data_IF_863469595232
#
_entry.id   IF_863469595232
#
_cell.length_a   1.000
_cell.length_b   1.000
_cell.length_c   1.000
_cell.angle_alpha   90.00
_cell.angle_beta   90.00
_cell.angle_gamma   90.00
#
_symmetry.space_group_name_H-M   'P 1'
#
loop_
_entity.id
_entity.type
_entity.pdbx_description
1 polymer ?
#
# COMPACT_ATOMS: atom_id res chain seq x y z
N UNK A 1 6.60 -9.03 -23.83
CA UNK A 1 7.15 -8.07 -23.16
C UNK A 1 7.16 -6.83 -23.46
N UNK A 2 7.24 -6.46 -24.66
CA UNK A 2 6.97 -4.88 -25.62
C UNK A 2 5.21 -4.39 -24.88
N UNK A 3 4.15 -5.54 -25.03
CA UNK A 3 2.69 -5.20 -24.26
C UNK A 3 3.16 -5.00 -23.40
N UNK A 4 3.86 -5.25 -22.48
CA UNK A 4 3.75 -5.20 -21.02
C UNK A 4 4.80 -4.07 -20.79
N UNK A 5 5.56 -3.77 -21.14
CA UNK A 5 5.87 -2.17 -20.97
C UNK A 5 5.47 -1.17 -21.43
N UNK A 6 4.34 -1.35 -22.23
CA UNK A 6 3.64 -0.06 -22.86
C UNK A 6 2.46 0.03 -21.55
N UNK A 7 2.13 -1.19 -21.31
CA UNK A 7 1.24 -0.81 -19.90
C UNK A 7 1.59 -0.06 -19.11
N UNK A 8 2.68 -0.07 -18.92
CA UNK A 8 3.61 0.60 -17.46
C UNK A 8 3.46 1.88 -17.97
N UNK A 9 2.85 2.68 -17.48
CA UNK A 9 1.99 4.38 -17.55
C UNK A 9 2.37 5.18 -16.28
N UNK A 10 2.70 6.13 -16.49
CA UNK A 10 3.07 7.51 -15.65
C UNK A 10 2.06 7.11 -14.46
N UNK A 11 0.77 6.62 -14.82
CA UNK A 11 -0.50 7.30 -14.01
C UNK A 11 -0.15 5.86 -12.70
N UNK A 12 0.41 4.88 -12.77
CA UNK A 12 0.56 3.56 -12.08
C UNK A 12 1.39 4.23 -11.06
N UNK A 13 2.47 5.19 -11.28
CA UNK A 13 3.89 5.74 -10.48
C UNK A 13 2.88 6.63 -9.83
N UNK A 14 2.11 7.29 -10.10
CA UNK A 14 1.41 8.81 -9.83
C UNK A 14 0.49 7.77 -8.59
N UNK A 15 0.02 6.53 -8.92
CA UNK A 15 -1.46 5.98 -7.83
C UNK A 15 -0.53 5.44 -7.04
N UNK A 16 0.40 4.84 -6.92
CA UNK A 16 1.38 4.29 -6.21
C UNK A 16 2.26 5.28 -5.02
N UNK A 17 2.69 6.60 -5.71
CA UNK A 17 3.02 7.42 -5.00
C UNK A 17 1.86 8.08 -3.86
N UNK A 18 0.62 8.24 -4.31
CA UNK A 18 -0.68 8.59 -3.49
C UNK A 18 -0.82 7.77 -2.63
N UNK A 19 -0.73 6.34 -2.86
CA UNK A 19 -1.16 5.47 -1.78
C UNK A 19 -0.11 5.61 -0.72
N UNK A 20 1.17 6.12 -1.12
CA UNK A 20 2.85 5.97 0.04
C UNK A 20 2.38 7.09 0.79
N UNK A 21 1.89 8.56 0.27
CA UNK A 21 1.52 9.55 0.42
C UNK A 21 0.57 9.56 1.42
N UNK A 22 -0.61 8.62 1.25
CA UNK A 22 -1.93 8.68 2.03
C UNK A 22 -1.53 7.64 3.45
N UNK A 23 -0.68 6.64 3.44
CA UNK A 23 -0.05 5.97 4.21
C UNK A 23 0.38 6.72 5.68
N UNK A 24 0.91 7.60 4.73
CA UNK A 24 2.08 8.40 5.88
C UNK A 24 1.08 9.15 6.74
N UNK A 25 0.37 9.99 6.02
CA UNK A 25 -0.71 10.89 6.31
C UNK A 25 -1.66 10.58 7.41
N UNK A 26 -2.35 9.18 6.97
CA UNK A 26 -3.31 8.36 8.34
C UNK A 26 -2.52 8.21 9.19
N UNK A 27 -1.36 7.48 9.13
CA UNK A 27 -0.63 7.44 10.16
C UNK A 27 0.05 8.57 10.90
N UNK A 28 0.29 9.75 10.52
CA UNK A 28 -0.11 10.85 11.15
C UNK A 28 -0.83 11.29 11.92
N UNK A 29 -2.31 11.57 11.36
CA UNK A 29 -3.32 11.52 11.83
C UNK A 29 -3.83 10.92 12.92
N UNK A 30 -3.49 9.55 12.98
CA UNK A 30 -4.23 9.13 14.03
C UNK A 30 -3.31 8.57 15.37
N UNK A 31 -1.51 9.19 15.13
CA UNK A 31 -1.10 9.41 16.12
C UNK A 31 -1.39 10.88 17.28
N UNK A 32 -1.73 11.66 16.19
CA UNK A 32 -2.55 12.52 17.24
C UNK A 32 -3.79 12.31 17.58
N UNK A 33 -4.94 11.85 16.75
CA UNK A 33 -5.98 11.40 17.43
C UNK A 33 -6.51 10.38 18.35
N UNK A 34 -6.33 11.06 19.24
CA UNK A 34 -7.20 9.60 20.35
C UNK A 34 -8.58 9.21 19.80
N UNK A 35 -9.05 8.85 18.63
CA UNK A 35 -10.02 8.90 18.36
C UNK A 35 -10.44 7.39 18.42
N UNK A 36 -9.64 6.76 18.88
CA UNK A 36 -10.05 4.57 18.57
C UNK A 36 -9.18 4.45 20.04
N UNK A 37 -9.79 3.25 20.72
CA UNK A 37 -9.33 3.00 21.99
C UNK A 37 -8.48 1.36 21.28
N UNK A 38 -8.71 1.18 19.87
CA UNK A 38 -8.69 -0.15 19.33
C UNK A 38 -6.96 0.22 18.57
N UNK A 39 -5.90 0.53 19.08
CA UNK A 39 -4.61 0.13 18.46
C UNK A 39 -4.63 -0.72 16.77
N UNK A 40 -5.41 -1.70 17.10
CA UNK A 40 -5.31 -2.99 15.98
C UNK A 40 -6.30 -2.53 14.75
N UNK A 41 -7.48 -1.73 14.95
CA UNK A 41 -8.08 -1.34 14.17
C UNK A 41 -7.91 -0.15 13.73
N UNK A 42 -6.82 1.20 14.00
CA UNK A 42 -6.09 2.06 13.35
C UNK A 42 -5.06 1.24 12.47
N UNK A 43 -4.45 0.48 12.82
CA UNK A 43 -3.55 -0.13 11.95
C UNK A 43 -4.05 -0.73 10.90
N UNK A 44 -4.60 -1.36 10.80
CA UNK A 44 -5.20 -2.40 9.77
C UNK A 44 -6.00 -1.32 8.67
N UNK A 45 -6.96 0.21 8.91
CA UNK A 45 -7.05 0.97 8.30
C UNK A 45 -5.92 1.85 7.45
N UNK A 46 -5.10 1.98 8.25
CA UNK A 46 -3.44 2.65 7.89
C UNK A 46 -3.47 1.63 6.70
N UNK A 47 -3.29 0.47 6.86
CA UNK A 47 -2.08 -0.28 5.80
C UNK A 47 -3.20 -0.61 4.73
N UNK A 48 -4.39 -1.10 5.32
CA UNK A 48 -5.14 -1.56 4.05
C UNK A 48 -5.80 -0.84 3.08
N UNK A 49 -6.62 0.71 3.73
CA UNK A 49 -7.06 1.99 3.44
C UNK A 49 -6.07 2.17 1.92
N UNK A 50 -4.78 2.75 1.92
CA UNK A 50 -4.34 3.35 0.92
C UNK A 50 -3.80 2.29 -0.39
N UNK A 51 -4.00 0.81 0.15
CA UNK A 51 -3.31 -0.21 -1.02
C UNK A 51 -4.86 -0.82 -1.70
N UNK A 52 -5.88 -0.51 -0.60
CA UNK A 52 -7.46 -1.00 -1.40
C UNK A 52 -7.48 0.42 -2.48
N UNK A 53 -6.88 1.90 -2.22
CA UNK A 53 -7.85 2.88 -3.35
C UNK A 53 -6.73 2.67 -4.32
N UNK A 54 -5.65 1.94 -4.14
CA UNK A 54 -4.02 1.88 -4.97
C UNK A 54 -4.88 0.83 -6.35
N UNK A 55 -5.76 -0.16 -5.55
CA UNK A 55 -6.33 -1.49 -6.27
C UNK A 55 -7.72 -0.67 -7.27
N UNK A 56 -8.36 0.03 -7.02
CA UNK A 56 -9.48 0.70 -7.17
C UNK A 56 -9.10 1.47 -8.41
N UNK A 57 -7.61 2.12 -8.37
CA UNK A 57 -7.85 3.34 -9.87
C UNK A 57 -6.27 2.45 -10.09
N UNK A 58 -6.01 1.25 -10.14
CA UNK A 58 -5.45 0.43 -11.26
C UNK A 58 -6.92 -0.05 -12.04
N UNK A 59 -7.91 -0.33 -11.37
CA UNK A 59 -9.08 -1.25 -12.17
C UNK A 59 -10.08 0.07 -13.07
N UNK A 60 -9.95 1.07 -12.68
CA UNK A 60 -10.43 2.19 -12.82
C UNK A 60 -9.76 2.72 -14.64
N UNK A 61 -8.33 3.02 -14.15
CA UNK A 61 -7.69 3.17 -15.44
C UNK A 61 -7.31 1.80 -16.41
N UNK A 62 -7.04 0.63 -16.49
CA UNK A 62 -6.70 0.02 -17.59
C UNK A 62 -7.83 -1.04 -17.94
N UNK A 63 -9.16 -0.68 -16.58
CA UNK A 63 -10.77 -1.21 -17.41
C UNK A 63 -10.62 -2.38 -17.82
N UNK A 64 -9.44 -3.43 -17.26
CA UNK A 64 -9.21 -4.75 -17.08
C UNK A 64 -8.39 -5.77 -15.94
N UNK A 65 -9.15 -7.05 -15.94
CA UNK A 65 -8.60 -7.95 -14.57
C UNK A 65 -7.00 -7.55 -14.64
N UNK A 66 -6.85 -7.06 -13.16
CA UNK A 66 -5.46 -7.01 -12.13
C UNK A 66 -4.52 -8.41 -13.18
N UNK A 67 -3.59 -8.01 -14.13
CA UNK A 67 -2.73 -9.10 -13.85
C UNK A 67 -1.86 -9.00 -12.81
N UNK A 68 -1.04 -10.44 -12.32
CA UNK A 68 -0.21 -10.62 -11.60
C UNK A 68 0.85 -9.96 -11.49
N UNK A 69 1.43 -10.50 -12.68
CA UNK A 69 2.81 -9.73 -12.80
C UNK A 69 2.99 -7.43 -13.20
N UNK A 70 1.75 -7.55 -12.60
CA UNK A 70 1.54 -5.75 -12.93
C UNK A 70 1.16 -5.29 -11.37
N UNK A 71 0.35 -6.58 -10.95
CA UNK A 71 -0.09 -5.76 -9.49
C UNK A 71 1.59 -6.32 -8.47
N UNK A 72 2.51 -7.49 -8.77
CA UNK A 72 4.21 -7.60 -8.28
C UNK A 72 5.12 -6.33 -8.27
N UNK A 73 5.24 -5.55 -9.16
CA UNK A 73 5.28 -4.40 -9.81
C UNK A 73 5.07 -3.09 -9.40
N UNK A 74 3.96 -3.26 -9.56
CA UNK A 74 3.31 -1.96 -8.55
C UNK A 74 2.82 -1.68 -7.11
N UNK A 75 3.16 -2.88 -6.11
CA UNK A 75 3.40 -3.18 -5.04
C UNK A 75 5.00 -3.16 -4.38
N UNK A 76 6.28 -3.36 -5.82
CA UNK A 76 7.53 -2.65 -5.24
C UNK A 76 7.38 -1.51 -5.24
N UNK A 77 6.95 -0.93 -6.41
CA UNK A 77 7.48 0.83 -6.14
C UNK A 77 6.44 0.95 -4.79
N UNK A 78 5.22 0.84 -4.68
CA UNK A 78 4.78 1.11 -3.61
C UNK A 78 5.76 1.15 -2.30
N UNK A 79 5.89 -0.33 -1.97
CA UNK A 79 7.22 -0.45 -1.15
C UNK A 79 8.47 0.64 -1.00
N UNK A 80 8.86 0.80 -2.14
CA UNK A 80 9.61 1.84 -2.57
C UNK A 80 9.67 3.40 -1.44
N UNK A 81 8.71 3.69 -2.54
CA UNK A 81 7.57 4.56 -1.84
C UNK A 81 7.62 5.03 -0.79
N UNK A 82 6.98 4.25 0.14
CA UNK A 82 6.78 3.90 1.49
C UNK A 82 8.06 3.97 2.29
N UNK A 83 9.07 2.98 1.88
CA UNK A 83 10.57 3.47 2.58
C UNK A 83 11.01 4.87 2.13
N UNK A 84 11.31 5.27 1.30
CA UNK A 84 11.19 6.44 0.80
C UNK A 84 11.20 7.53 1.87
N UNK A 85 9.37 7.69 1.88
CA UNK A 85 8.99 8.92 2.57
C UNK A 85 8.88 8.78 3.87
N UNK A 86 9.06 7.39 4.35
CA UNK A 86 8.87 6.97 5.77
C UNK A 86 10.16 7.25 6.23
N UNK A 87 11.50 6.83 5.85
CA UNK A 87 13.27 7.67 5.95
C UNK A 87 12.88 9.15 5.96
N UNK A 88 12.56 9.72 4.75
CA UNK A 88 13.08 11.13 5.10
C UNK A 88 12.41 11.45 6.07
N UNK A 89 10.85 11.24 6.67
CA UNK A 89 10.19 11.61 7.83
C UNK A 89 10.93 11.35 9.33
N UNK A 90 11.63 10.41 9.37
CA UNK A 90 12.26 10.14 10.19
C UNK A 90 13.28 10.39 10.49
N UNK A 91 13.84 10.62 9.56
CA UNK A 91 15.54 11.54 9.59
C UNK A 91 15.14 12.98 10.04
N UNK A 92 13.43 13.60 9.29
CA UNK A 92 13.53 15.09 9.63
C UNK A 92 13.66 15.35 11.15
N UNK A 93 12.99 14.10 11.76
CA UNK A 93 12.24 14.10 13.13
C UNK A 93 13.44 13.42 13.88
N UNK A 94 14.67 13.28 13.46
CA UNK A 94 15.46 12.51 14.61
C UNK A 94 15.62 11.51 14.96
N UNK A 95 14.23 10.56 14.59
CA UNK A 95 13.88 9.49 15.17
C UNK A 95 14.44 8.09 14.15
N UNK A 96 15.34 8.38 13.45
CA UNK A 96 15.26 7.28 12.25
C UNK A 96 16.06 5.91 13.65
N UNK A 97 16.95 6.48 14.47
CA UNK A 97 17.73 5.32 15.38
C UNK A 97 16.61 4.19 16.07
N UNK A 98 15.39 4.36 15.64
CA UNK A 98 14.36 3.72 16.52
C UNK A 98 14.21 2.52 15.51
N UNK A 99 14.63 2.58 14.37
CA UNK A 99 14.45 1.89 13.63
C UNK A 99 15.91 0.90 13.18
N UNK A 100 16.97 1.18 13.76
CA UNK A 100 17.98 1.17 14.03
C UNK A 100 18.73 1.08 12.69
N UNK A 101 17.92 0.38 11.00
CA UNK A 101 18.99 0.23 9.86
C UNK A 101 17.97 0.31 9.00
N UNK A 102 18.66 1.12 7.29
CA UNK A 102 17.97 1.41 6.64
C UNK A 102 17.08 -0.34 6.21
N UNK A 103 17.72 -1.24 6.14
CA UNK A 103 17.15 -2.83 5.61
C UNK A 103 16.47 -3.24 6.59
N UNK A 104 16.58 -2.73 7.67
CA UNK A 104 15.00 -3.17 8.63
C UNK A 104 13.59 -2.08 8.24
N UNK A 105 14.31 -1.24 7.57
CA UNK A 105 13.16 -0.42 6.79
C UNK A 105 12.36 -0.58 5.68
N UNK A 106 13.74 -1.11 4.54
CA UNK A 106 13.29 -1.85 3.60
C UNK A 106 12.20 -3.04 4.26
N UNK A 107 12.97 -4.26 4.88
CA UNK A 107 12.02 -5.14 5.07
C UNK A 107 10.76 -4.95 5.88
N UNK A 108 10.55 -3.99 6.29
CA UNK A 108 9.44 -3.56 7.34
C UNK A 108 8.31 -3.03 5.70
N UNK A 109 8.81 -2.54 4.92
CA UNK A 109 7.93 -1.78 3.77
C UNK A 109 7.88 -2.11 3.03
N UNK A 110 8.44 -3.63 2.31
CA UNK A 110 7.58 -4.83 1.97
C UNK A 110 7.06 -5.76 2.14
N UNK A 111 6.97 -5.85 3.86
CA UNK A 111 6.43 -7.05 4.64
C UNK A 111 4.71 -6.02 4.46
N UNK A 112 4.90 -4.72 5.18
CA UNK A 112 3.40 -4.21 4.93
C UNK A 112 2.52 -4.27 3.56
N UNK A 113 2.81 -4.02 2.57
CA UNK A 113 2.30 -4.75 1.50
C UNK A 113 2.48 -5.66 0.94
N UNK A 114 2.97 -6.50 1.56
CA UNK A 114 2.96 -7.49 1.25
C UNK A 114 1.61 -8.49 1.98
N UNK A 115 1.23 -8.18 3.40
CA UNK A 115 0.49 -8.44 4.49
C UNK A 115 -0.83 -7.89 4.05
N UNK A 116 -0.94 -6.66 3.31
CA UNK A 116 -2.02 -5.78 2.45
C UNK A 116 -2.94 -6.45 1.61
N UNK A 117 -1.91 -6.89 0.49
CA UNK A 117 -2.15 -7.57 -0.73
C UNK A 117 -2.83 -8.68 -0.04
N UNK A 118 -2.46 -9.18 0.93
CA UNK A 118 -2.66 -10.95 1.26
C UNK A 118 -4.02 -10.85 2.18
N UNK A 119 -4.16 -10.12 2.52
CA UNK A 119 -5.50 -9.64 3.45
C UNK A 119 -6.59 -9.22 2.57
N UNK A 120 -6.27 -8.38 1.18
CA UNK A 120 -6.79 -7.95 0.44
C UNK A 120 -7.61 -9.29 -0.50
N UNK A 121 -6.91 -10.14 -0.72
CA UNK A 121 -6.85 -11.05 -1.63
C UNK A 121 -7.67 -12.37 -0.81
N UNK A 122 -7.22 -12.79 0.44
CA UNK A 122 -8.44 -12.70 1.13
C UNK A 122 -9.75 -12.83 1.39
N UNK A 123 -9.71 -11.31 1.97
CA UNK A 123 -11.31 -10.59 1.36
C UNK A 123 -12.47 -10.55 0.44
N UNK A 124 -11.26 -10.54 -0.67
CA UNK A 124 -11.79 -10.91 -2.09
C UNK A 124 -12.68 -11.86 -2.33
N UNK A 125 -11.52 -13.42 -1.78
CA UNK A 125 -11.63 -14.61 -1.55
C UNK A 125 -13.21 -14.76 -0.74
N UNK A 126 -13.31 -14.51 0.33
CA UNK A 126 -14.27 -14.79 1.03
C UNK A 126 -15.81 -14.10 0.07
N UNK A 127 -15.83 -12.36 -0.23
CA UNK A 127 -16.72 -12.08 -0.64
C UNK A 127 -17.10 -12.81 -2.40
N UNK A 128 -16.24 -13.38 -2.77
CA UNK A 128 -16.59 -14.19 -4.23
C UNK A 128 -17.45 -15.08 -3.81
N UNK A 129 -16.89 -15.77 -2.98
CA UNK A 129 -17.48 -17.27 -2.51
C UNK A 129 -18.68 -17.20 -1.57
N UNK A 130 -18.78 -16.18 -1.10
CA UNK A 130 -19.59 -16.74 0.33
C UNK A 130 -21.25 -15.20 -0.47
N UNK A 131 -20.83 -14.04 -0.90
CA UNK A 131 -21.49 -13.10 -1.64
C UNK A 131 -21.72 -13.01 -2.83
N UNK A 132 -20.66 -13.58 -3.58
CA UNK A 132 -20.97 -13.68 -5.27
C UNK A 132 -20.98 -11.98 -5.47
N UNK A 133 -19.82 -11.73 -4.55
CA UNK A 133 -19.36 -9.76 -5.33
C UNK A 133 -17.91 -10.11 -5.53
N UNK A 134 -17.17 -9.36 -6.56
CA UNK A 134 -15.41 -8.90 -6.36
C UNK A 134 -15.49 -7.90 -5.72
N UNK A 135 -14.34 -7.69 -5.19
CA UNK A 135 -13.78 -6.22 -5.43
C UNK A 135 -13.24 -5.84 -6.49
N UNK A 136 -12.87 -7.14 -7.42
CA UNK A 136 -12.67 -6.69 -8.56
C UNK A 136 -12.66 -7.71 -9.46
#
# INVERSE_FOLDING_TARGET
MKEFLRSFSYREILSSLFAALMLLSLAFLFRNLSLFDSKYIVLSLVILGPILLKHRFYFLEHKRRNRILGRMIHNLITALFIFLLIGISLNLVNKFYQIGSYSNLIILSVFIVCLAEFALSLINLILSKIFKLSLW
#
